data_IF_270745479312
#
_entry.id   IF_270745479312
#
_cell.length_a   1.000
_cell.length_b   1.000
_cell.length_c   1.000
_cell.angle_alpha   90.00
_cell.angle_beta   90.00
_cell.angle_gamma   90.00
#
_symmetry.space_group_name_H-M   'P 1'
#
loop_
_entity.id
_entity.type
_entity.pdbx_description
1 polymer ?
#
# COMPACT_ATOMS: atom_id res chain seq x y z
N UNK A 1 0.55 -11.58 -17.97
CA UNK A 1 1.20 -11.43 -19.30
C UNK A 1 -0.27 -11.43 -20.26
N UNK A 2 -1.37 -12.39 -20.44
CA UNK A 2 -2.61 -12.66 -21.74
C UNK A 2 -3.17 -11.15 -21.54
N UNK A 3 -3.45 -10.63 -20.30
CA UNK A 3 -4.15 -9.89 -19.87
C UNK A 3 -3.53 -8.67 -20.85
N UNK A 4 -2.12 -8.21 -21.18
CA UNK A 4 -1.44 -7.11 -21.05
C UNK A 4 -1.32 -7.40 -22.92
N UNK A 5 -1.48 -8.80 -23.57
CA UNK A 5 -1.46 -9.09 -24.96
C UNK A 5 -2.44 -8.46 -25.54
N UNK A 6 -3.97 -8.46 -25.04
CA UNK A 6 -5.14 -8.02 -24.83
C UNK A 6 -5.45 -6.50 -24.78
N UNK A 7 -4.44 -5.94 -24.08
CA UNK A 7 -5.16 -4.41 -23.61
C UNK A 7 -3.37 -4.05 -23.54
N UNK A 8 -2.70 -3.66 -24.82
CA UNK A 8 -1.17 -3.21 -25.21
C UNK A 8 -1.23 -1.86 -24.86
N UNK A 9 -2.45 -1.10 -25.15
CA UNK A 9 -2.26 0.57 -24.61
C UNK A 9 -2.43 0.84 -23.39
N UNK A 10 -3.06 -0.33 -23.12
CA UNK A 10 -3.62 0.12 -21.72
C UNK A 10 -3.40 -0.46 -20.00
N UNK A 11 -2.13 -1.16 -20.38
CA UNK A 11 -0.89 -1.63 -19.34
C UNK A 11 0.03 -1.51 -19.77
N UNK A 12 0.98 -1.69 -18.79
CA UNK A 12 2.44 -1.66 -18.88
C UNK A 12 3.11 -3.41 -18.40
N UNK A 13 3.50 -3.95 -19.69
CA UNK A 13 3.95 -4.99 -18.57
C UNK A 13 5.23 -5.32 -19.91
N UNK A 14 6.16 -6.12 -18.62
CA UNK A 14 7.52 -6.70 -18.95
C UNK A 14 7.90 -7.64 -18.03
N UNK A 15 8.13 -8.52 -18.91
CA UNK A 15 8.82 -10.48 -18.53
C UNK A 15 10.05 -10.15 -17.65
N UNK A 16 9.80 -10.85 -16.41
CA UNK A 16 10.97 -11.09 -15.04
C UNK A 16 12.11 -11.40 -16.66
N UNK A 17 13.42 -11.14 -15.95
CA UNK A 17 14.59 -12.12 -16.49
C UNK A 17 14.77 -13.47 -15.91
N UNK A 18 14.14 -13.46 -15.05
CA UNK A 18 14.26 -15.46 -14.66
C UNK A 18 12.33 -15.68 -14.05
N UNK A 19 12.46 -16.90 -14.16
CA UNK A 19 11.03 -17.80 -13.61
C UNK A 19 10.25 -16.64 -12.41
N UNK A 20 11.22 -17.03 -11.39
CA UNK A 20 11.01 -16.59 -10.26
C UNK A 20 10.88 -15.16 -9.63
N UNK A 21 11.11 -14.37 -11.08
CA UNK A 21 11.06 -12.58 -10.21
C UNK A 21 9.48 -12.22 -10.88
N UNK A 22 9.16 -11.34 -10.49
CA UNK A 22 7.60 -10.87 -10.09
C UNK A 22 7.64 -9.64 -11.67
N UNK A 23 7.17 -9.41 -12.91
CA UNK A 23 6.68 -8.73 -13.61
C UNK A 23 7.03 -7.51 -13.60
N UNK A 24 7.41 -6.60 -14.30
CA UNK A 24 7.19 -5.43 -14.19
C UNK A 24 5.41 -5.03 -14.86
N UNK A 25 4.37 -4.63 -13.76
CA UNK A 25 3.31 -4.53 -14.27
C UNK A 25 2.53 -3.48 -13.62
N UNK A 26 1.86 -2.71 -15.13
CA UNK A 26 1.09 -1.74 -14.74
C UNK A 26 0.12 -1.31 -15.30
N UNK A 27 -1.16 -0.69 -14.71
CA UNK A 27 -2.43 -0.28 -15.25
C UNK A 27 -2.50 1.23 -16.06
N UNK A 28 -2.98 0.97 -17.00
CA UNK A 28 -2.92 2.79 -17.35
C UNK A 28 -4.64 3.14 -17.10
N UNK A 29 -5.17 2.31 -17.68
CA UNK A 29 -6.85 2.42 -17.86
C UNK A 29 -7.77 1.03 -16.40
N UNK A 30 -9.06 1.56 -16.62
CA UNK A 30 -9.46 0.71 -15.24
C UNK A 30 -10.04 -0.71 -16.19
N UNK A 31 -10.16 -0.41 -17.89
CA UNK A 31 -10.75 -1.54 -18.32
C UNK A 31 -9.77 -2.63 -18.27
N UNK A 32 -8.96 -3.18 -17.99
CA UNK A 32 -8.37 -4.55 -18.18
C UNK A 32 -8.66 -5.23 -16.65
N UNK A 33 -8.92 -4.53 -15.76
CA UNK A 33 -9.02 -4.52 -14.02
C UNK A 33 -10.14 -5.85 -14.10
N UNK A 34 -11.30 -6.07 -14.50
CA UNK A 34 -11.91 -6.98 -14.33
C UNK A 34 -11.27 -8.48 -14.69
N UNK A 35 -10.69 -8.54 -16.35
CA UNK A 35 -10.36 -9.56 -16.36
C UNK A 35 -8.83 -9.90 -15.47
N UNK A 36 -8.40 -8.93 -15.23
CA UNK A 36 -7.36 -9.15 -14.61
C UNK A 36 -8.01 -9.83 -13.05
N UNK A 37 -8.12 -9.16 -12.46
CA UNK A 37 -9.37 -9.83 -11.19
C UNK A 37 -10.14 -11.18 -11.77
N UNK A 38 -10.78 -11.74 -12.96
CA UNK A 38 -11.26 -13.09 -12.80
C UNK A 38 -9.97 -14.16 -13.37
N UNK A 39 -8.87 -13.78 -13.67
CA UNK A 39 -7.78 -14.47 -13.64
C UNK A 39 -7.35 -15.06 -12.74
N UNK A 40 -6.66 -14.15 -12.00
CA UNK A 40 -6.26 -13.99 -10.28
C UNK A 40 -7.38 -14.64 -9.08
N UNK A 41 -8.52 -14.50 -9.31
CA UNK A 41 -9.59 -15.77 -8.81
C UNK A 41 -9.68 -16.74 -9.27
N UNK A 42 -9.66 -17.27 -10.45
CA UNK A 42 -9.64 -18.60 -10.74
C UNK A 42 -8.52 -19.24 -11.01
N UNK A 43 -6.91 -18.60 -11.53
CA UNK A 43 -5.61 -19.19 -10.47
C UNK A 43 -5.53 -19.66 -9.07
N UNK A 44 -5.96 -18.89 -8.15
CA UNK A 44 -6.39 -18.90 -6.65
C UNK A 44 -6.90 -20.15 -6.51
N UNK A 45 -8.71 -20.02 -7.00
CA UNK A 45 -9.42 -21.12 -6.62
C UNK A 45 -8.86 -22.79 -6.96
N UNK A 46 -8.23 -22.41 -8.20
CA UNK A 46 -7.68 -23.91 -9.13
C UNK A 46 -6.32 -24.06 -8.32
N UNK A 47 -5.42 -23.20 -7.81
CA UNK A 47 -4.77 -24.09 -6.75
C UNK A 47 -5.21 -24.56 -5.57
N UNK A 48 -6.33 -25.08 -5.15
CA UNK A 48 -7.16 -25.39 -3.94
C UNK A 48 -7.92 -26.56 -4.22
N UNK A 49 -8.01 -27.41 -3.04
CA UNK A 49 -8.65 -28.72 -3.46
C UNK A 49 -10.18 -27.97 -2.98
N UNK A 50 -11.18 -27.40 -3.57
CA UNK A 50 -12.25 -26.90 -3.76
C UNK A 50 -12.89 -27.81 -4.58
N UNK A 51 -14.43 -28.76 -4.33
CA UNK A 51 -15.20 -29.09 -5.15
C UNK A 51 -15.61 -28.56 -6.61
N UNK A 52 -15.80 -28.73 -7.38
CA UNK A 52 -16.45 -28.29 -8.35
C UNK A 52 -17.41 -27.40 -8.77
N UNK A 53 -18.21 -27.81 -7.44
CA UNK A 53 -19.68 -27.40 -7.08
C UNK A 53 -19.36 -25.97 -6.38
N UNK A 54 -17.95 -25.77 -6.02
CA UNK A 54 -18.25 -24.56 -4.51
C UNK A 54 -17.30 -24.09 -5.37
N UNK A 55 -16.75 -23.92 -6.38
CA UNK A 55 -15.51 -23.05 -7.09
C UNK A 55 -16.81 -21.92 -7.66
N UNK A 56 -17.97 -22.24 -8.46
CA UNK A 56 -18.68 -20.91 -8.81
C UNK A 56 -19.20 -20.34 -7.44
N UNK A 57 -19.72 -20.57 -6.13
CA UNK A 57 -19.73 -19.76 -5.69
C UNK A 57 -18.61 -18.88 -4.78
N UNK A 58 -17.54 -19.55 -4.79
CA UNK A 58 -16.02 -18.99 -4.40
C UNK A 58 -16.03 -17.82 -5.26
N UNK A 59 -16.21 -17.86 -6.59
CA UNK A 59 -15.75 -17.11 -7.38
C UNK A 59 -16.58 -15.75 -7.58
N UNK A 60 -18.18 -16.19 -7.61
CA UNK A 60 -18.97 -14.66 -7.67
C UNK A 60 -18.68 -13.92 -6.60
N UNK A 61 -18.51 -15.15 -5.16
CA UNK A 61 -18.42 -14.40 -3.63
C UNK A 61 -16.95 -13.14 -3.73
N UNK A 62 -15.90 -14.06 -4.39
CA UNK A 62 -14.75 -13.29 -4.95
C UNK A 62 -14.79 -11.52 -5.47
N UNK A 63 -15.70 -11.96 -6.08
CA UNK A 63 -15.82 -10.40 -7.94
C UNK A 63 -16.76 -9.97 -7.41
N UNK A 64 -17.85 -10.26 -6.25
CA UNK A 64 -19.28 -9.74 -7.11
C UNK A 64 -19.57 -9.21 -5.61
N UNK A 65 -19.52 -7.76 -5.18
CA UNK A 65 -19.66 -7.21 -4.15
C UNK A 65 -20.73 -6.99 -3.09
N UNK A 66 -21.85 -7.38 -4.01
CA UNK A 66 -23.48 -7.24 -3.28
C UNK A 66 -23.58 -8.75 -2.96
N UNK A 67 -22.61 -9.88 -3.30
CA UNK A 67 -23.05 -11.04 -2.50
C UNK A 67 -22.50 -11.45 -1.08
N UNK A 68 -23.63 -11.89 -0.43
CA UNK A 68 -23.47 -12.13 1.11
C UNK A 68 -22.72 -13.55 1.47
N UNK A 69 -21.85 -13.32 2.70
CA UNK A 69 -21.22 -14.43 3.62
C UNK A 69 -21.78 -15.65 3.60
N UNK A 70 -22.93 -15.37 3.64
CA UNK A 70 -24.33 -16.70 4.19
C UNK A 70 -23.47 -17.60 3.91
N UNK A 71 -23.96 -17.99 2.35
CA UNK A 71 -23.82 -18.92 1.94
C UNK A 71 -22.32 -19.60 1.53
N UNK A 72 -21.46 -18.77 2.50
CA UNK A 72 -20.59 -19.49 2.35
C UNK A 72 -19.94 -19.95 3.93
N UNK A 73 -20.54 -19.42 4.92
CA UNK A 73 -20.14 -19.90 6.34
C UNK A 73 -20.80 -20.95 7.11
N UNK A 74 -21.46 -21.34 6.51
CA UNK A 74 -21.83 -22.61 6.82
C UNK A 74 -21.35 -23.96 5.81
N UNK A 75 -20.47 -24.09 4.65
CA UNK A 75 -20.10 -24.86 3.70
C UNK A 75 -18.77 -24.77 4.01
N UNK A 76 -17.76 -23.99 4.41
CA UNK A 76 -16.34 -23.64 3.83
C UNK A 76 -15.88 -23.14 5.73
N UNK A 77 -14.49 -24.27 5.93
CA UNK A 77 -13.94 -23.74 7.40
C UNK A 77 -13.42 -22.29 7.39
N UNK A 78 -13.48 -21.98 8.57
CA UNK A 78 -13.14 -20.37 9.06
C UNK A 78 -11.94 -19.60 8.27
N UNK A 79 -10.68 -20.53 8.21
CA UNK A 79 -9.71 -20.41 7.71
C UNK A 79 -9.76 -20.06 5.73
N UNK A 80 -10.45 -21.30 5.32
CA UNK A 80 -10.92 -20.71 3.97
C UNK A 80 -11.35 -19.30 3.74
N UNK A 81 -12.84 -19.16 4.90
CA UNK A 81 -13.50 -18.16 4.90
C UNK A 81 -12.91 -16.51 4.59
N UNK A 82 -11.60 -16.99 5.26
CA UNK A 82 -10.80 -16.04 6.00
C UNK A 82 -9.79 -15.83 4.69
N UNK A 83 -9.48 -16.32 3.96
CA UNK A 83 -8.76 -16.15 2.68
C UNK A 83 -9.60 -15.87 1.63
N UNK A 84 -10.81 -16.10 1.51
CA UNK A 84 -11.84 -15.92 0.50
C UNK A 84 -12.09 -13.97 0.64
N UNK A 85 -12.40 -13.82 2.02
CA UNK A 85 -12.63 -12.34 2.52
C UNK A 85 -11.05 -11.67 2.20
N UNK A 86 -10.22 -12.07 2.18
CA UNK A 86 -8.84 -10.90 2.11
C UNK A 86 -8.73 -11.06 0.44
N UNK A 87 -8.82 -12.53 -0.41
CA UNK A 87 -8.66 -11.92 -1.99
C UNK A 87 -9.79 -11.23 -2.30
N UNK A 88 -11.20 -11.21 -1.50
CA UNK A 88 -12.42 -10.17 -2.36
C UNK A 88 -11.74 -8.90 -1.92
N UNK A 89 -11.10 -8.86 -1.02
CA UNK A 89 -10.35 -7.33 -0.43
C UNK A 89 -9.62 -6.70 -1.28
N UNK A 90 -8.87 -7.59 -2.02
CA UNK A 90 -7.59 -7.02 -2.88
C UNK A 90 -8.66 -6.66 -3.91
N UNK A 91 -8.95 -7.76 -4.55
CA UNK A 91 -9.68 -7.66 -5.78
C UNK A 91 -11.31 -6.69 -5.99
N UNK A 92 -12.27 -6.93 -5.54
CA UNK A 92 -13.15 -6.41 -5.65
C UNK A 92 -13.36 -4.94 -5.20
N UNK A 93 -12.40 -5.29 -3.66
CA UNK A 93 -12.16 -3.16 -3.20
C UNK A 93 -11.10 -2.49 -3.82
N UNK A 94 -10.64 -3.25 -4.92
CA UNK A 94 -10.24 -2.38 -5.88
C UNK A 94 -8.24 -1.96 -5.18
N UNK A 95 -8.22 -2.77 -3.63
CA UNK A 95 -6.94 -2.62 -3.50
C UNK A 95 -5.98 -3.05 -4.43
N UNK A 96 -5.67 -3.60 -5.14
CA UNK A 96 -5.05 -4.09 -6.50
C UNK A 96 -4.69 -2.96 -7.52
N UNK A 97 -5.98 -2.04 -7.65
CA UNK A 97 -6.30 -1.74 -9.26
C UNK A 97 -5.55 -0.32 -8.49
N UNK A 98 -5.67 0.27 -7.36
CA UNK A 98 -5.20 0.93 -6.83
C UNK A 98 -3.62 1.10 -6.64
N UNK A 99 -3.10 -0.03 -6.33
CA UNK A 99 -1.54 -0.63 -5.88
C UNK A 99 -0.78 -0.27 -7.67
N UNK A 100 -1.67 -1.13 -8.67
CA UNK A 100 -1.15 -1.51 -10.26
C UNK A 100 -1.34 -0.12 -10.79
N UNK A 101 -1.99 1.05 -10.25
CA UNK A 101 -2.04 2.14 -11.08
C UNK A 101 -0.87 3.03 -11.20
N UNK A 102 -0.76 3.03 -9.85
CA UNK A 102 0.86 3.98 -9.09
C UNK A 102 1.88 3.45 -9.54
N UNK A 103 3.07 4.22 -9.92
CA UNK A 103 3.89 4.46 -10.50
C UNK A 103 5.53 4.60 -9.63
N UNK A 104 6.16 3.50 -9.75
CA UNK A 104 6.94 2.89 -9.31
C UNK A 104 7.88 3.71 -8.69
N UNK A 105 8.94 4.13 -7.60
CA UNK A 105 10.04 5.35 -8.19
C UNK A 105 8.88 6.63 -8.55
N UNK A 106 7.81 6.55 -8.46
CA UNK A 106 7.73 8.42 -8.65
C UNK A 106 6.45 8.45 -7.43
N UNK A 107 5.20 7.75 -7.76
CA UNK A 107 4.27 7.45 -6.52
C UNK A 107 4.95 6.90 -5.30
N UNK A 108 5.44 5.87 -5.30
CA UNK A 108 5.99 5.00 -4.25
C UNK A 108 7.54 4.26 -4.00
N UNK A 109 7.72 3.55 -3.11
CA UNK A 109 8.69 3.18 -3.57
C UNK A 109 9.69 2.75 -1.68
N UNK A 110 10.58 1.64 -1.42
CA UNK A 110 11.46 2.22 -0.57
C UNK A 110 12.26 3.08 -0.17
N UNK A 111 12.66 3.60 0.80
CA UNK A 111 13.67 4.60 0.89
C UNK A 111 14.89 4.06 0.79
N UNK A 112 16.27 4.64 -0.35
CA UNK A 112 17.30 3.75 -0.03
C UNK A 112 17.99 4.42 0.44
N UNK A 113 18.00 5.57 1.12
CA UNK A 113 18.73 5.98 2.19
C UNK A 113 18.88 5.21 3.91
N UNK A 114 19.99 4.36 3.88
CA UNK A 114 20.30 3.57 4.79
C UNK A 114 20.10 4.74 6.29
N UNK A 115 20.31 5.16 6.49
CA UNK A 115 19.95 6.13 7.69
C UNK A 115 18.15 6.43 7.49
N UNK A 116 17.60 6.15 6.93
CA UNK A 116 15.90 5.66 6.96
C UNK A 116 15.43 4.76 7.48
N UNK A 117 14.73 4.69 8.97
CA UNK A 117 14.86 3.52 9.68
C UNK A 117 13.54 2.95 9.12
N UNK A 118 13.08 2.92 7.91
CA UNK A 118 11.30 2.40 7.49
C UNK A 118 12.07 1.51 6.43
N UNK A 119 11.68 0.69 6.47
CA UNK A 119 11.90 -0.54 4.99
C UNK A 119 10.30 -0.68 4.13
N UNK A 120 8.92 0.16 5.11
CA UNK A 120 7.91 -0.21 3.91
C UNK A 120 7.79 0.39 3.09
N UNK A 121 7.04 0.77 1.89
CA UNK A 121 6.88 1.56 0.91
C UNK A 121 6.04 2.79 1.85
N UNK A 122 6.69 3.83 0.92
CA UNK A 122 6.48 5.28 1.31
C UNK A 122 5.92 6.13 -0.05
N UNK A 123 4.90 7.07 0.41
CA UNK A 123 4.71 7.65 -0.56
C UNK A 123 6.27 8.83 -1.34
N UNK A 124 6.52 8.83 -2.76
CA UNK A 124 7.03 9.69 -3.49
C UNK A 124 6.94 11.09 -4.20
N UNK A 125 7.30 12.25 -4.12
CA UNK A 125 6.66 13.54 -4.56
C UNK A 125 6.94 13.44 -5.88
N UNK A 126 7.58 13.16 -6.22
CA UNK A 126 8.71 12.64 -7.47
C UNK A 126 9.28 11.89 -8.01
N UNK A 127 9.84 11.55 -9.03
CA UNK A 127 11.05 10.67 -9.45
C UNK A 127 12.16 10.56 -8.50
N UNK A 128 12.14 9.75 -8.08
CA UNK A 128 13.10 9.20 -6.94
C UNK A 128 13.18 10.00 -5.54
N UNK A 129 12.41 10.95 -5.32
CA UNK A 129 11.99 11.95 -4.58
C UNK A 129 11.28 11.78 -3.63
N UNK A 130 11.56 10.74 -2.19
CA UNK A 130 10.79 10.60 -1.31
C UNK A 130 9.75 11.43 -0.60
N UNK A 131 9.00 11.11 0.25
CA UNK A 131 7.94 11.76 1.39
C UNK A 131 8.59 10.90 2.51
N UNK A 132 9.70 11.80 3.18
CA UNK A 132 10.33 11.04 4.15
C UNK A 132 9.51 10.89 6.01
N UNK A 133 8.48 11.93 5.90
CA UNK A 133 7.15 11.96 6.89
C UNK A 133 5.79 11.34 6.19
N UNK A 134 6.24 10.83 5.55
CA UNK A 134 4.70 10.16 4.64
C UNK A 134 4.52 8.65 5.18
N UNK A 135 3.33 8.46 5.10
CA UNK A 135 3.07 6.67 4.85
C UNK A 135 1.70 6.20 4.31
N UNK A 136 1.72 5.45 3.69
CA UNK A 136 -0.25 5.29 3.00
C UNK A 136 -0.99 4.70 4.11
N UNK A 137 -1.80 5.35 4.45
CA UNK A 137 -3.20 5.56 5.22
C UNK A 137 -4.12 4.43 5.19
N UNK A 138 -4.25 3.86 4.17
CA UNK A 138 -4.34 2.46 3.71
C UNK A 138 -3.98 1.18 4.00
N UNK A 139 -3.90 0.23 5.09
CA UNK A 139 -2.68 -0.95 5.25
C UNK A 139 -2.81 -1.88 3.99
N UNK A 140 -3.51 -2.53 3.45
CA UNK A 140 -3.35 -3.19 3.07
C UNK A 140 -2.78 -2.44 1.62
N UNK A 141 -3.17 -1.41 1.16
CA UNK A 141 -2.27 -1.18 -0.18
C UNK A 141 -0.88 -0.73 0.42
N UNK A 142 -0.59 0.11 1.41
CA UNK A 142 0.92 -0.15 2.07
C UNK A 142 1.45 -1.65 1.81
N UNK A 143 0.80 -2.38 2.30
CA UNK A 143 1.22 -3.86 1.96
C UNK A 143 2.09 -4.05 0.56
N UNK A 144 1.01 -3.97 -0.27
CA UNK A 144 0.87 -4.30 -1.61
C UNK A 144 2.41 -3.46 -2.31
N UNK A 145 2.08 -2.84 -1.97
CA UNK A 145 2.67 -1.76 -2.32
C UNK A 145 4.44 -2.08 -2.03
N UNK A 146 4.53 -1.91 -0.70
CA UNK A 146 5.92 -2.89 0.31
C UNK A 146 5.91 -3.98 -1.06
N UNK A 147 5.28 -5.10 -0.96
CA UNK A 147 6.06 -5.88 -2.09
C UNK A 147 6.40 -5.64 -3.26
N UNK A 148 5.57 -5.18 -4.06
CA UNK A 148 5.82 -4.89 -5.40
C UNK A 148 7.11 -3.59 -5.53
N UNK A 149 7.54 -3.17 -4.48
CA UNK A 149 8.65 -2.34 -4.55
C UNK A 149 10.08 -2.83 -4.08
N UNK A 150 9.90 -4.17 -3.36
CA UNK A 150 11.02 -5.16 -3.42
C UNK A 150 10.94 -6.24 -4.25
N UNK A 151 10.05 -6.63 -4.77
CA UNK A 151 10.26 -7.34 -5.89
C UNK A 151 10.42 -6.76 -7.21
N UNK A 152 10.16 -5.23 -7.68
CA UNK A 152 11.17 -4.23 -8.64
C UNK A 152 12.42 -3.66 -8.34
N UNK A 153 12.38 -3.91 -7.05
CA UNK A 153 14.46 -3.10 -6.40
C UNK A 153 15.20 -4.46 -6.70
N UNK A 154 14.22 -5.91 -6.23
CA UNK A 154 15.01 -6.83 -5.62
C UNK A 154 16.26 -6.28 -4.08
N UNK A 155 16.25 -7.86 -3.70
CA UNK A 155 17.46 -7.63 -2.24
C UNK A 155 18.68 -7.09 -2.48
N UNK A 156 19.04 -6.19 -1.59
CA UNK A 156 20.35 -6.23 -1.60
C UNK A 156 21.67 -7.57 -0.98
N UNK A 157 22.79 -7.53 -1.27
CA UNK A 157 23.19 -8.67 -0.76
C UNK A 157 23.94 -8.90 1.09
N UNK A 158 23.45 -7.88 1.35
CA UNK A 158 22.79 -7.37 2.93
C UNK A 158 21.70 -7.30 3.53
N UNK A 159 20.65 -7.66 2.77
CA UNK A 159 19.72 -8.31 3.22
C UNK A 159 19.14 -9.70 2.46
N UNK A 160 19.88 -10.37 1.99
CA UNK A 160 20.21 -11.96 1.26
C UNK A 160 20.75 -12.54 2.17
N UNK A 161 21.94 -11.52 2.45
CA UNK A 161 23.16 -12.63 3.82
C UNK A 161 22.09 -12.65 5.01
N UNK A 162 21.42 -11.61 5.09
CA UNK A 162 20.27 -11.29 6.40
C UNK A 162 19.22 -12.76 6.32
N UNK A 163 18.53 -12.84 5.14
CA UNK A 163 17.91 -14.30 5.24
C UNK A 163 18.44 -15.41 5.01
N UNK A 164 20.13 -16.11 4.48
CA UNK A 164 20.42 -16.61 4.56
C UNK A 164 20.78 -17.10 5.72
N UNK A 165 21.14 -16.23 6.33
CA UNK A 165 22.02 -16.16 7.99
C UNK A 165 20.85 -16.64 9.12
N UNK A 166 19.72 -16.09 9.11
CA UNK A 166 18.21 -16.51 9.59
C UNK A 166 18.32 -17.74 9.21
N UNK A 167 17.81 -18.14 7.84
CA UNK A 167 17.65 -19.72 7.32
C UNK A 167 18.28 -20.60 8.02
N UNK A 168 19.64 -20.43 8.01
CA UNK A 168 20.41 -21.47 8.92
C UNK A 168 20.30 -21.78 10.42
N UNK A 169 20.56 -20.22 10.99
CA UNK A 169 20.26 -20.04 12.25
C UNK A 169 19.15 -20.55 13.22
N UNK A 170 18.20 -19.93 12.12
CA UNK A 170 16.26 -19.98 12.97
C UNK A 170 15.64 -20.93 12.54
N UNK A 171 15.56 -21.52 11.03
CA UNK A 171 14.65 -22.54 10.81
C UNK A 171 14.49 -23.50 11.35
N UNK A 172 13.75 -24.51 11.86
CA UNK A 172 13.64 -25.97 12.02
C UNK A 172 14.19 -27.01 10.51
N UNK A 173 13.56 -26.24 9.45
CA UNK A 173 14.15 -27.10 8.09
C UNK A 173 14.73 -26.32 6.92
N UNK A 174 15.43 -26.24 7.06
CA UNK A 174 16.13 -24.89 5.99
C UNK A 174 16.46 -25.30 4.74
N UNK A 175 16.56 -26.62 4.45
CA UNK A 175 16.94 -27.26 3.27
C UNK A 175 15.10 -27.62 2.87
N UNK A 176 13.88 -27.36 3.20
CA UNK A 176 12.69 -27.36 2.79
C UNK A 176 12.50 -26.19 2.22
N UNK A 177 12.84 -24.87 2.65
CA UNK A 177 12.56 -24.13 2.24
C UNK A 177 13.30 -23.15 1.19
N UNK A 178 14.78 -23.77 1.22
CA UNK A 178 15.97 -23.70 0.35
C UNK A 178 15.37 -24.68 -1.38
N UNK A 179 14.61 -25.53 -1.40
CA UNK A 179 14.04 -26.47 -2.12
C UNK A 179 13.18 -25.68 -2.57
N UNK A 180 12.06 -25.32 -2.11
CA UNK A 180 11.47 -24.32 -2.58
C UNK A 180 11.80 -22.87 -3.21
N UNK A 181 12.42 -22.46 -2.70
CA UNK A 181 13.14 -21.28 -3.48
C UNK A 181 13.95 -21.71 -4.91
N UNK A 182 14.80 -22.96 -5.05
CA UNK A 182 15.49 -23.48 -5.91
C UNK A 182 14.05 -23.65 -7.31
N UNK A 183 13.12 -24.96 -7.09
CA UNK A 183 12.20 -25.33 -7.78
C UNK A 183 11.41 -23.86 -8.11
N UNK A 184 11.38 -22.85 -7.52
CA UNK A 184 10.81 -21.68 -8.09
C UNK A 184 11.53 -20.86 -8.98
N UNK A 185 12.48 -21.36 -8.89
CA UNK A 185 13.42 -20.18 -10.52
C UNK A 185 13.62 -20.82 -11.24
N UNK A 186 13.20 -22.62 -11.48
CA UNK A 186 13.43 -23.56 -12.39
C UNK A 186 14.49 -23.81 -12.81
N UNK A 187 14.81 -24.95 -13.22
CA UNK A 187 15.75 -26.35 -13.37
C UNK A 187 16.67 -25.05 -14.61
N UNK A 188 16.13 -24.09 -15.36
CA UNK A 188 17.20 -23.73 -16.63
C UNK A 188 18.25 -22.58 -15.92
N UNK A 189 19.86 -22.45 -16.10
CA UNK A 189 20.55 -21.83 -16.02
C UNK A 189 20.66 -21.98 -14.52
N UNK A 190 20.67 -22.60 -13.80
CA UNK A 190 21.09 -23.08 -12.10
C UNK A 190 22.54 -23.72 -12.42
N UNK A 191 22.89 -22.79 -11.38
CA UNK A 191 24.63 -23.66 -10.86
C UNK A 191 24.58 -24.69 -9.69
N UNK A 192 25.04 -25.36 -10.49
CA UNK A 192 25.06 -26.43 -9.61
C UNK A 192 26.06 -26.92 -7.98
N UNK A 193 26.79 -25.60 -7.95
CA UNK A 193 27.22 -24.87 -6.58
C UNK A 193 26.13 -24.63 -5.66
N UNK A 194 24.69 -24.19 -6.25
CA UNK A 194 23.89 -23.19 -5.52
C UNK A 194 22.68 -24.42 -5.45
N UNK A 195 22.43 -25.39 -6.01
CA UNK A 195 21.47 -26.17 -6.46
C UNK A 195 20.94 -26.97 -5.15
N UNK A 196 21.63 -27.20 -4.34
CA UNK A 196 21.09 -27.78 -2.90
C UNK A 196 21.94 -26.78 -1.73
N UNK A 197 20.81 -26.63 -0.69
CA UNK A 197 21.38 -25.82 0.50
C UNK A 197 22.70 -26.51 1.05
N UNK A 198 22.98 -27.83 1.11
CA UNK A 198 24.47 -28.42 1.53
C UNK A 198 25.62 -28.00 0.72
N UNK A 199 25.09 -27.30 -0.32
CA UNK A 199 26.21 -26.42 -1.26
C UNK A 199 26.87 -25.21 -0.72
N UNK A 200 25.63 -24.77 -0.03
CA UNK A 200 25.57 -23.01 0.08
C UNK A 200 26.19 -22.73 1.29
N UNK A 201 27.79 -22.18 0.80
CA UNK A 201 28.58 -21.43 1.75
C UNK A 201 28.58 -19.80 1.44
N UNK A 202 27.90 -19.58 2.59
CA UNK A 202 27.92 -18.30 3.44
C UNK A 202 29.00 -17.47 3.46
N UNK A 203 30.26 -18.08 3.14
CA UNK A 203 32.14 -17.47 3.61
C UNK A 203 32.49 -17.24 2.07
N UNK A 204 32.09 -18.52 1.24
CA UNK A 204 32.77 -17.82 -0.04
C UNK A 204 32.36 -16.80 -0.60
N UNK A 205 33.61 -16.34 -1.12
CA UNK A 205 32.92 -14.60 -1.28
C UNK A 205 32.47 -14.78 -3.14
N UNK A 206 33.11 -15.52 -3.71
CA UNK A 206 33.31 -15.76 -5.16
C UNK A 206 31.96 -16.42 -5.41
N UNK A 207 31.55 -17.47 -4.51
CA UNK A 207 30.30 -17.93 -4.46
C UNK A 207 28.96 -17.14 -4.40
N UNK A 208 29.02 -16.32 -3.46
CA UNK A 208 27.96 -15.33 -3.22
C UNK A 208 27.80 -14.38 -4.09
N UNK A 209 29.10 -13.47 -4.66
CA UNK A 209 28.57 -12.59 -5.58
C UNK A 209 28.18 -13.08 -7.09
N UNK A 210 28.76 -14.21 -7.45
CA UNK A 210 28.99 -14.28 -8.76
C UNK A 210 27.34 -15.47 -8.99
N UNK A 211 27.38 -16.70 -8.18
CA UNK A 211 26.11 -17.34 -8.39
C UNK A 211 24.98 -17.63 -7.50
N UNK A 212 25.07 -16.95 -6.41
CA UNK A 212 24.13 -17.31 -5.05
C UNK A 212 23.26 -15.19 -4.97
N UNK A 213 23.51 -14.94 -4.70
CA UNK A 213 22.88 -13.85 -4.56
C UNK A 213 22.34 -12.59 -5.94
N UNK A 214 22.92 -13.22 -7.30
CA UNK A 214 22.73 -12.42 -8.70
C UNK A 214 21.21 -13.61 -9.24
N UNK A 215 21.19 -15.05 -8.14
CA UNK A 215 20.40 -16.03 -8.74
C UNK A 215 18.80 -15.78 -7.86
N UNK A 216 18.93 -14.89 -6.22
CA UNK A 216 17.96 -14.79 -5.11
C UNK A 216 17.64 -13.88 -5.36
N UNK A 217 18.09 -12.40 -5.99
CA UNK A 217 17.81 -10.98 -5.66
C UNK A 217 16.47 -10.49 -5.80
N UNK A 218 15.88 -11.44 -7.22
CA UNK A 218 14.82 -11.27 -7.66
C UNK A 218 13.62 -12.11 -7.05
N UNK A 219 13.60 -13.00 -6.43
CA UNK A 219 13.16 -14.32 -6.56
C UNK A 219 12.06 -13.76 -4.87
N UNK A 220 10.70 -13.90 -5.85
CA UNK A 220 9.88 -13.76 -5.20
C UNK A 220 9.74 -14.47 -3.59
N UNK A 221 9.93 -15.79 -3.44
CA UNK A 221 10.02 -16.75 -2.59
C UNK A 221 10.64 -16.03 -1.48
N UNK A 222 11.74 -15.80 -1.79
CA UNK A 222 13.25 -15.48 -0.88
C UNK A 222 13.00 -13.57 -0.47
N UNK A 223 12.03 -12.90 -1.09
CA UNK A 223 11.79 -11.60 -1.01
C UNK A 223 10.45 -11.37 0.06
N UNK A 224 9.61 -12.42 -0.15
CA UNK A 224 8.59 -13.00 0.92
C UNK A 224 9.21 -13.43 1.97
N UNK A 225 10.10 -14.17 2.22
CA UNK A 225 10.74 -14.70 3.35
C UNK A 225 11.26 -13.02 3.73
N UNK A 226 11.98 -13.00 3.64
CA UNK A 226 12.22 -11.15 3.53
C UNK A 226 11.62 -10.02 4.53
N UNK A 227 10.69 -9.66 3.79
CA UNK A 227 9.07 -9.25 4.14
C UNK A 227 9.10 -9.65 5.32
N UNK A 228 8.49 -10.97 5.67
CA UNK A 228 7.64 -11.49 6.79
C UNK A 228 8.86 -12.04 7.99
N UNK A 229 10.12 -11.98 7.60
CA UNK A 229 10.99 -12.02 9.01
C UNK A 229 11.04 -10.66 9.57
N UNK A 230 11.75 -9.83 8.65
CA UNK A 230 12.30 -8.49 8.81
C UNK A 230 11.44 -7.38 8.83
N UNK A 231 10.09 -7.14 8.02
CA UNK A 231 10.22 -5.94 7.46
C UNK A 231 8.33 -5.69 8.61
N UNK A 232 7.58 -6.49 8.04
CA UNK A 232 5.97 -6.95 8.74
C UNK A 232 6.26 -6.95 9.98
N UNK A 233 7.00 -7.74 10.23
CA UNK A 233 6.72 -7.83 12.06
C UNK A 233 7.34 -6.65 13.07
N UNK A 234 8.07 -5.92 12.36
CA UNK A 234 8.85 -4.59 12.60
C UNK A 234 7.74 -3.33 12.60
N UNK A 235 7.04 -3.21 10.88
CA UNK A 235 6.26 -1.99 10.58
C UNK A 235 5.07 -2.22 9.92
N UNK A 236 4.73 -3.85 10.05
CA UNK A 236 2.72 -3.78 10.22
C UNK A 236 2.20 -4.47 11.02
N UNK A 237 3.02 -4.41 12.23
CA UNK A 237 2.27 -5.01 13.92
C UNK A 237 0.68 -4.42 13.86
N UNK A 238 -0.23 -5.03 14.16
CA UNK A 238 -1.31 -4.17 13.90
C UNK A 238 -1.72 -4.78 16.27
N UNK A 239 -2.17 -4.43 16.82
CA UNK A 239 -2.73 -4.39 17.98
C UNK A 239 -4.44 -4.52 18.00
N UNK A 240 -5.16 -5.37 18.95
CA UNK A 240 -6.38 -5.71 19.24
C UNK A 240 -7.15 -4.15 19.38
N UNK A 241 -6.70 -3.48 20.08
CA UNK A 241 -6.94 -2.16 20.24
C UNK A 241 -6.09 -0.72 20.37
N UNK A 242 -6.07 0.47 19.48
CA UNK A 242 -5.22 1.41 19.48
C UNK A 242 -6.07 2.54 20.48
N UNK A 243 -5.08 3.06 20.59
CA UNK A 243 -5.23 4.53 21.73
C UNK A 243 -5.70 5.25 21.19
N UNK A 244 -6.54 5.82 20.66
CA UNK A 244 -7.14 6.92 19.57
C UNK A 244 -7.34 8.72 20.71
N UNK A 245 -6.59 8.92 20.15
CA UNK A 245 -7.29 10.95 20.70
C UNK A 245 -7.37 11.53 19.57
N UNK A 246 -8.40 12.69 19.44
CA UNK A 246 -8.57 13.71 18.59
C UNK A 246 -8.85 15.19 19.24
N UNK A 247 -8.70 16.06 18.44
CA UNK A 247 -9.05 17.43 19.30
C UNK A 247 -10.62 17.05 19.93
N UNK A 248 -11.63 16.57 19.74
CA UNK A 248 -12.88 16.31 19.91
C UNK A 248 -12.68 15.78 21.31
N UNK A 249 -11.98 15.27 21.76
CA UNK A 249 -11.77 13.96 23.02
C UNK A 249 -11.27 15.45 23.84
N UNK A 250 -10.59 16.32 23.42
CA UNK A 250 -10.58 17.70 24.67
C UNK A 250 -11.69 17.70 25.05
N UNK A 251 -12.92 18.05 24.09
CA UNK A 251 -14.44 18.57 24.45
C UNK A 251 -15.20 17.68 26.20
N UNK A 252 -14.71 16.15 26.14
CA UNK A 252 -15.26 15.28 26.67
C UNK A 252 -15.98 15.43 27.51
N UNK A 253 -17.22 15.25 27.87
CA UNK A 253 -17.62 15.32 29.38
C UNK A 253 -17.00 14.55 30.59
N UNK A 254 -16.38 13.98 30.32
CA UNK A 254 -15.22 12.55 31.42
C UNK A 254 -14.26 13.40 31.69
N UNK A 255 -13.93 14.60 30.90
CA UNK A 255 -12.87 15.31 31.65
C UNK A 255 -13.57 16.20 32.87
N UNK A 256 -12.24 16.31 33.72
CA UNK A 256 -12.55 17.26 34.79
C UNK A 256 -12.64 18.80 34.88
N UNK A 257 -11.42 18.95 34.13
CA UNK A 257 -11.13 20.26 33.48
C UNK A 257 -11.94 21.27 32.74
N UNK A 258 -12.55 23.09 32.68
CA UNK A 258 -13.16 23.56 32.04
C UNK A 258 -12.11 23.77 30.72
N UNK A 259 -12.90 23.71 29.60
CA UNK A 259 -12.49 23.85 28.60
C UNK A 259 -12.65 25.09 28.17
N UNK A 260 -12.11 25.97 27.97
CA UNK A 260 -12.39 27.88 27.26
C UNK A 260 -11.28 27.69 25.88
N UNK A 261 -12.20 28.22 24.53
CA UNK A 261 -11.15 27.88 23.12
C UNK A 261 -12.15 29.56 22.69
N UNK A 262 -11.08 29.85 21.89
CA UNK A 262 -11.40 31.05 21.19
C UNK A 262 -12.09 30.62 19.89
N UNK A 263 -13.06 31.02 19.40
CA UNK A 263 -13.54 30.97 17.73
C UNK A 263 -13.27 32.39 16.89
N UNK A 264 -12.37 32.51 15.71
CA UNK A 264 -12.22 33.38 15.65
C UNK A 264 -13.66 33.79 14.40
N UNK A 265 -14.55 32.62 13.74
CA UNK A 265 -15.36 32.57 13.16
C UNK A 265 -16.36 31.70 13.75
N UNK A 266 -17.61 32.24 13.41
CA UNK A 266 -19.17 31.90 14.28
C UNK A 266 -20.05 30.77 13.32
N UNK A 267 -19.51 30.27 11.97
CA UNK A 267 -19.87 29.71 11.28
C UNK A 267 -19.98 27.99 11.39
N UNK A 268 -18.85 27.75 12.44
CA UNK A 268 -18.47 26.31 12.87
C UNK A 268 -19.56 26.02 14.17
N UNK A 269 -20.45 26.98 14.80
CA UNK A 269 -20.62 26.91 16.17
C UNK A 269 -21.65 25.63 16.03
N UNK A 270 -22.64 24.96 15.14
CA UNK A 270 -23.32 24.49 15.00
C UNK A 270 -22.57 22.95 15.10
N UNK A 271 -21.53 22.89 14.49
CA UNK A 271 -20.39 21.75 14.42
C UNK A 271 -19.96 21.49 15.98
N UNK A 272 -19.93 22.28 16.99
CA UNK A 272 -19.52 22.34 18.14
C UNK A 272 -20.01 21.10 19.07
N UNK A 273 -19.30 20.25 19.84
CA UNK A 273 -20.01 18.98 20.78
C UNK A 273 -20.90 19.73 21.71
N UNK A 274 -22.68 18.92 21.57
CA UNK A 274 -23.34 19.03 22.53
C UNK A 274 -23.17 19.61 23.85
N UNK A 275 -22.20 19.39 24.38
CA UNK A 275 -21.40 20.53 25.62
C UNK A 275 -20.76 21.28 25.81
N UNK A 276 -20.51 21.79 24.75
CA UNK A 276 -19.41 23.16 24.85
C UNK A 276 -20.61 24.00 24.08
N UNK A 277 -20.51 24.94 24.98
CA UNK A 277 -21.73 26.42 24.87
C UNK A 277 -21.24 27.80 24.14
N UNK A 278 -21.48 28.03 23.43
CA UNK A 278 -20.73 29.44 22.69
C UNK A 278 -21.28 30.64 23.58
N UNK A 279 -20.03 30.98 24.02
CA UNK A 279 -20.38 32.61 24.44
C UNK A 279 -19.66 33.58 23.99
N UNK A 280 -20.80 34.33 22.99
CA UNK A 280 -21.10 35.88 22.38
C UNK A 280 -20.61 36.66 23.14
N UNK A 281 -19.99 37.09 22.99
CA UNK A 281 -19.43 38.49 23.30
C UNK A 281 -19.97 40.07 22.75
N UNK A 282 -20.90 40.93 24.00
CA UNK A 282 -21.51 41.65 23.25
C UNK A 282 -20.89 42.82 22.38
N UNK A 283 -19.51 42.98 22.44
CA UNK A 283 -19.10 43.90 22.05
C UNK A 283 -18.50 43.32 20.19
N UNK A 284 -18.56 42.11 20.09
CA UNK A 284 -18.27 41.27 18.72
C UNK A 284 -19.50 40.85 18.58
N UNK A 285 -20.42 41.18 18.99
CA UNK A 285 -22.34 41.04 18.45
C UNK A 285 -22.41 41.39 16.19
N UNK A 286 -21.39 42.39 16.34
CA UNK A 286 -21.75 43.46 15.17
C UNK A 286 -20.69 42.48 14.43
N UNK A 287 -19.37 41.89 14.20
CA UNK A 287 -18.22 41.42 13.18
C UNK A 287 -19.11 40.90 12.00
N UNK A 288 -20.30 40.54 12.36
CA UNK A 288 -20.92 39.19 10.92
C UNK A 288 -21.34 40.52 10.10
N UNK A 289 -22.32 41.45 10.63
CA UNK A 289 -22.67 42.20 10.25
C UNK A 289 -22.01 43.25 9.37
N UNK A 290 -20.46 43.25 9.98
CA UNK A 290 -19.65 43.90 9.32
C UNK A 290 -19.03 43.22 7.93
N UNK A 291 -18.23 42.42 8.10
CA UNK A 291 -18.21 41.46 7.32
C UNK A 291 -19.32 41.22 5.64
N UNK A 292 -20.68 41.20 6.31
CA UNK A 292 -22.01 41.56 5.22
C UNK A 292 -21.60 43.27 4.52
N UNK A 293 -21.19 43.98 5.85
CA UNK A 293 -21.08 45.63 4.85
C UNK A 293 -20.14 45.76 4.25
N UNK A 294 -18.93 44.80 4.29
CA UNK A 294 -17.94 45.13 3.82
C UNK A 294 -18.30 44.10 2.48
N UNK A 295 -18.87 43.27 2.02
CA UNK A 295 -18.91 42.33 0.78
C UNK A 295 -19.61 42.88 0.42
N UNK A 296 -20.96 43.75 0.66
CA UNK A 296 -22.45 44.74 -0.15
C UNK A 296 -21.53 45.87 -0.23
N UNK A 297 -20.06 46.57 0.41
CA UNK A 297 -19.40 47.72 -0.34
C UNK A 297 -19.80 47.57 -2.29
N UNK A 298 -19.82 48.87 -2.92
CA UNK A 298 -19.72 49.33 -3.90
C UNK A 298 -18.30 48.96 -5.28
N UNK A 299 -17.39 49.01 -4.17
CA UNK A 299 -16.28 48.64 -5.04
C UNK A 299 -16.05 46.84 -5.53
N UNK A 300 -16.62 46.23 -4.76
CA UNK A 300 -16.73 45.33 -4.90
C UNK A 300 -17.68 44.06 -5.92
N UNK A 301 -18.55 45.23 -6.42
CA UNK A 301 -19.91 44.97 -7.32
C UNK A 301 -19.29 44.67 -8.64
N UNK A 302 -17.48 44.89 -9.15
CA UNK A 302 -17.54 45.25 -10.05
C UNK A 302 -15.87 44.63 -10.21
N UNK A 303 -15.45 43.05 -10.61
CA UNK A 303 -14.51 42.91 -11.00
C UNK A 303 -13.62 42.50 -11.91
N UNK A 304 -12.32 43.14 -11.90
CA UNK A 304 -11.51 43.01 -12.98
C UNK A 304 -10.45 41.43 -13.19
N UNK A 305 -10.67 40.51 -14.18
CA UNK A 305 -9.43 39.57 -14.52
C UNK A 305 -8.40 39.69 -14.28
N UNK A 306 -6.90 39.79 -13.64
CA UNK A 306 -5.59 39.59 -13.78
C UNK A 306 -5.30 38.67 -14.78
N UNK A 307 -4.54 39.68 -15.28
CA UNK A 307 -3.75 39.09 -16.55
C UNK A 307 -2.77 38.18 -16.62
N UNK A 308 -2.64 36.82 -16.68
CA UNK A 308 -1.98 35.97 -16.63
C UNK A 308 -0.27 36.65 -17.04
N UNK A 309 0.81 36.93 -15.66
CA UNK A 309 1.63 37.25 -15.66
C UNK A 309 1.87 38.55 -15.33
N UNK A 310 0.82 39.21 -14.60
CA UNK A 310 0.68 40.64 -13.29
C UNK A 310 1.95 40.49 -12.59
N UNK A 311 2.75 41.31 -12.84
CA UNK A 311 3.33 41.72 -11.89
C UNK A 311 2.62 42.90 -10.43
N UNK A 312 3.39 42.71 -9.22
CA UNK A 312 2.98 43.00 -8.39
C UNK A 312 2.48 44.64 -8.16
N UNK A 313 3.85 45.03 -9.14
CA UNK A 313 3.21 46.86 -9.13
C UNK A 313 1.67 47.03 -10.31
N UNK A 314 1.56 45.82 -11.16
CA UNK A 314 0.37 45.90 -12.31
C UNK A 314 -0.97 45.83 -11.12
N UNK A 315 -0.48 44.85 -10.26
CA UNK A 315 -1.72 44.39 -8.99
C UNK A 315 -1.89 45.92 -8.29
N UNK A 316 -0.86 46.75 -7.65
CA UNK A 316 -1.18 47.75 -6.91
C UNK A 316 -1.38 49.38 -7.44
N UNK A 317 -1.21 49.54 -9.36
CA UNK A 317 -1.55 50.43 -9.47
C UNK A 317 -2.86 50.35 -10.25
N UNK A 318 -4.24 49.67 -9.74
CA UNK A 318 -5.35 49.13 -10.97
C UNK A 318 -6.18 49.81 -9.38
#
# INVERSE_FOLDING_TARGET
EDVSRMFQEKTCYKSPERKSGFPQFRLQAHEPFPLLCQKIASDWIDSRNYRYADKAIISSFILETYSSIENLVDKFPPLDIQLCLIVRGLLSSEVLLVAFKKRYRVNYGVNPNLSFNRLMAVPFRAKDVVADRTEFGHPDVALVLTHLSYYYSGLSDLQLSQCFNRLNDEETDPRSIYDQWILYEGEDDLPTCIEQWNGVNLKDFEQRTRYLFPTFRYNMLVINYFLNHFVFPREAKQFPFKLVSSAWDLSSSLRSKIITGFSGTNDTQLLLPVHIRQYDLPELQKTDAIVVNNLLQPENENYQPLLINSTSENILNK
#
